data_IF_977045776123
#
_entry.id   IF_977045776123
#
_cell.length_a   1.000
_cell.length_b   1.000
_cell.length_c   1.000
_cell.angle_alpha   90.00
_cell.angle_beta   90.00
_cell.angle_gamma   90.00
#
_symmetry.space_group_name_H-M   'P 1'
#
loop_
_entity.id
_entity.type
_entity.pdbx_description
1 polymer ?
#
# COMPACT_ATOMS: atom_id res chain seq x y z
N UNK A 1 30.13 -29.86 9.53
CA UNK A 1 27.97 -29.39 9.90
C UNK A 1 27.58 -30.63 8.94
N UNK A 2 26.54 -31.65 9.70
CA UNK A 2 25.84 -32.63 8.76
C UNK A 2 24.82 -31.91 7.96
N UNK A 3 24.25 -32.93 7.10
CA UNK A 3 23.50 -32.12 6.08
C UNK A 3 22.30 -31.73 7.26
N UNK A 4 21.54 -32.97 7.72
CA UNK A 4 20.37 -32.68 8.78
C UNK A 4 20.56 -31.53 9.80
N UNK A 5 21.46 -30.76 10.19
CA UNK A 5 21.33 -29.44 10.51
C UNK A 5 21.28 -28.45 10.15
N UNK A 6 21.81 -28.36 8.75
CA UNK A 6 21.27 -27.58 7.85
C UNK A 6 20.03 -27.41 7.03
N UNK A 7 19.31 -28.63 7.12
CA UNK A 7 17.92 -28.71 7.05
C UNK A 7 16.81 -28.30 7.59
N UNK A 8 17.06 -28.27 8.99
CA UNK A 8 16.37 -27.68 10.28
C UNK A 8 16.85 -26.37 10.61
N UNK A 9 18.15 -25.69 10.24
CA UNK A 9 18.02 -24.11 10.21
C UNK A 9 17.45 -23.70 9.28
N UNK A 10 17.55 -24.17 7.99
CA UNK A 10 16.70 -23.49 6.69
C UNK A 10 15.15 -23.51 7.60
N UNK A 11 14.76 -24.73 8.04
CA UNK A 11 13.56 -24.91 8.24
C UNK A 11 12.75 -23.91 9.23
N UNK A 12 13.39 -24.04 9.88
CA UNK A 12 13.34 -23.00 11.15
C UNK A 12 13.04 -21.14 10.32
N UNK A 13 13.84 -20.80 9.79
CA UNK A 13 14.58 -19.55 9.25
C UNK A 13 12.90 -19.51 8.13
N UNK A 14 12.41 -20.42 7.63
CA UNK A 14 11.00 -20.25 6.39
C UNK A 14 9.74 -20.42 7.30
N UNK A 15 10.10 -21.03 8.75
CA UNK A 15 8.67 -20.85 9.08
C UNK A 15 8.66 -19.55 9.89
N UNK A 16 10.13 -18.46 10.60
CA UNK A 16 9.85 -17.60 11.24
C UNK A 16 9.64 -16.71 10.01
N UNK A 17 9.94 -16.51 9.03
CA UNK A 17 9.69 -15.44 7.87
C UNK A 17 8.17 -16.00 7.59
N UNK A 18 7.99 -17.13 7.12
CA UNK A 18 6.12 -17.48 6.93
C UNK A 18 5.02 -16.86 8.22
N UNK A 19 5.99 -16.80 9.07
CA UNK A 19 4.78 -16.36 10.44
C UNK A 19 4.90 -14.87 10.27
N UNK A 20 5.77 -13.80 10.07
CA UNK A 20 5.93 -12.95 9.86
C UNK A 20 5.20 -12.14 9.05
N UNK A 21 5.10 -13.10 7.57
CA UNK A 21 4.37 -12.71 6.25
C UNK A 21 2.96 -12.63 7.04
N UNK A 22 2.36 -13.58 7.31
CA UNK A 22 1.25 -13.74 8.02
C UNK A 22 0.46 -12.25 9.08
N UNK A 23 1.80 -12.10 9.91
CA UNK A 23 1.51 -10.92 10.89
C UNK A 23 1.34 -9.52 10.51
N UNK A 24 2.06 -9.43 8.79
CA UNK A 24 2.15 -8.17 7.99
C UNK A 24 1.18 -8.06 7.37
N UNK A 25 0.63 -9.57 6.72
CA UNK A 25 -0.68 -9.60 5.84
C UNK A 25 -2.50 -9.32 6.27
N UNK A 26 -2.06 -9.89 7.81
CA UNK A 26 -3.63 -9.59 8.93
C UNK A 26 -3.28 -8.20 8.90
N UNK A 27 -2.14 -7.25 9.66
CA UNK A 27 -2.47 -5.71 9.61
C UNK A 27 -2.66 -5.08 8.28
N UNK A 28 -2.15 -5.83 7.44
CA UNK A 28 -2.38 -4.94 5.38
C UNK A 28 -3.98 -5.25 5.80
N UNK A 29 -4.61 -6.20 5.55
CA UNK A 29 -6.04 -6.57 5.64
C UNK A 29 -6.90 -5.98 6.95
N UNK A 30 -6.70 -6.16 7.28
CA UNK A 30 -7.03 -5.03 8.93
C UNK A 30 -7.15 -3.38 7.99
N UNK A 31 -5.89 -2.57 7.90
CA UNK A 31 -5.96 -1.66 7.44
C UNK A 31 -6.57 -1.56 6.22
N UNK A 32 -6.76 -2.27 5.34
CA UNK A 32 -7.49 -2.30 3.94
C UNK A 32 -9.11 -2.25 4.54
N UNK A 33 -9.88 -3.04 5.18
CA UNK A 33 -11.31 -3.37 6.04
C UNK A 33 -11.13 -1.53 6.63
N UNK A 34 -10.55 -1.45 7.10
CA UNK A 34 -10.68 -0.05 8.14
C UNK A 34 -10.55 0.83 7.12
N UNK A 35 -9.54 0.86 5.73
CA UNK A 35 -9.59 2.31 5.08
C UNK A 35 -10.86 1.80 4.40
N UNK A 36 -11.30 1.34 3.83
CA UNK A 36 -12.64 0.71 2.91
C UNK A 36 -14.27 1.41 3.38
N UNK A 37 -14.45 1.10 5.05
CA UNK A 37 -15.46 0.97 5.96
C UNK A 37 -15.54 1.93 6.62
N UNK A 38 -14.98 2.42 7.20
CA UNK A 38 -15.05 3.54 8.09
C UNK A 38 -14.90 5.43 7.37
N UNK A 39 -14.14 5.27 6.20
CA UNK A 39 -14.07 6.75 5.41
C UNK A 39 -14.87 6.80 4.19
N UNK A 40 -15.80 7.77 4.14
CA UNK A 40 -16.56 7.62 2.47
C UNK A 40 -15.82 8.12 1.39
N UNK A 41 -14.32 8.37 1.66
CA UNK A 41 -13.17 8.23 0.66
C UNK A 41 -12.07 7.73 1.09
N UNK A 42 -11.39 6.74 0.02
CA UNK A 42 -10.04 5.94 0.63
C UNK A 42 -8.97 6.94 1.16
N UNK A 43 -8.54 6.83 1.78
CA UNK A 43 -7.67 8.08 2.69
C UNK A 43 -6.44 7.44 1.96
N UNK A 44 -6.04 8.62 1.38
CA UNK A 44 -4.50 9.03 0.78
C UNK A 44 -3.24 9.05 1.88
N UNK A 45 -2.50 7.96 1.31
CA UNK A 45 -1.30 8.09 2.50
C UNK A 45 -0.32 9.49 2.73
N UNK A 46 -0.51 10.33 1.26
CA UNK A 46 0.03 11.63 1.69
C UNK A 46 -1.34 12.78 1.95
N UNK A 47 -0.99 13.37 2.77
CA UNK A 47 -2.01 14.27 3.27
C UNK A 47 -2.53 14.95 2.04
N UNK A 48 -4.24 14.44 1.80
CA UNK A 48 -5.09 15.14 0.81
C UNK A 48 -4.39 16.67 0.39
N UNK A 49 -4.11 16.42 -1.05
CA UNK A 49 -4.18 17.39 -1.44
C UNK A 49 -5.16 18.38 -1.95
N UNK A 50 -5.81 19.77 -0.94
CA UNK A 50 -6.49 20.37 -1.46
C UNK A 50 -6.75 20.48 -2.62
N UNK A 51 -8.13 20.43 -2.76
CA UNK A 51 -8.33 21.56 -4.61
C UNK A 51 -9.10 22.25 -4.07
N UNK A 52 -9.48 22.81 -2.87
CA UNK A 52 -10.66 23.69 -2.64
C UNK A 52 -9.50 24.97 -2.30
N UNK A 53 -8.13 24.62 -1.70
CA UNK A 53 -7.36 26.54 -1.18
C UNK A 53 -6.29 26.19 -2.85
N UNK A 54 -6.81 27.83 -3.23
CA UNK A 54 -5.51 28.06 -4.39
C UNK A 54 -4.63 28.36 -3.74
N UNK A 55 -3.09 27.88 -3.88
CA UNK A 55 -2.82 27.40 -5.35
C UNK A 55 -3.38 25.68 -5.81
N UNK A 56 -3.70 25.16 -6.16
CA UNK A 56 -4.42 23.95 -6.19
C UNK A 56 -3.72 22.76 -6.26
N UNK A 57 -3.01 21.90 -5.22
CA UNK A 57 -2.04 21.22 -5.40
C UNK A 57 -1.04 20.10 -6.49
N UNK A 58 -2.19 20.52 -7.44
CA UNK A 58 -2.05 19.95 -8.93
C UNK A 58 -1.87 20.57 -10.31
N UNK A 59 -1.57 22.15 -9.54
CA UNK A 59 -1.63 22.75 -10.48
C UNK A 59 0.06 23.18 -11.20
N UNK A 60 0.28 23.57 -12.26
CA UNK A 60 1.46 23.84 -12.66
C UNK A 60 2.39 24.86 -12.62
N UNK A 61 3.05 24.91 -11.97
CA UNK A 61 3.83 26.35 -11.06
C UNK A 61 3.59 27.23 -12.41
N UNK A 62 2.77 28.19 -12.62
CA UNK A 62 2.76 29.60 -13.23
C UNK A 62 4.40 29.86 -13.15
N UNK A 63 5.32 29.75 -14.55
CA UNK A 63 6.29 31.00 -14.25
C UNK A 63 6.01 31.76 -14.53
N UNK A 64 6.49 32.80 -13.32
CA UNK A 64 6.65 34.44 -13.25
C UNK A 64 7.74 34.64 -14.66
N UNK A 65 7.09 35.29 -15.78
CA UNK A 65 8.06 35.69 -16.56
C UNK A 65 8.09 37.06 -16.15
N UNK A 66 9.78 36.90 -15.94
CA UNK A 66 10.56 38.47 -15.41
C UNK A 66 9.97 39.50 -15.84
N UNK A 67 9.48 39.82 -14.75
CA UNK A 67 9.01 41.33 -14.71
C UNK A 67 7.29 41.95 -14.91
N UNK A 68 6.45 40.96 -15.27
CA UNK A 68 5.64 40.79 -15.86
C UNK A 68 4.59 40.73 -15.02
N UNK A 69 3.58 41.81 -14.71
CA UNK A 69 2.66 41.06 -13.39
C UNK A 69 2.09 39.68 -13.95
N UNK A 70 2.38 38.93 -13.07
CA UNK A 70 1.46 37.39 -12.53
C UNK A 70 0.07 37.55 -13.15
N UNK A 71 -0.36 37.57 -14.19
CA UNK A 71 -2.17 37.43 -14.79
C UNK A 71 -2.69 36.75 -13.42
N UNK A 72 -3.34 37.17 -12.74
CA UNK A 72 -4.69 36.54 -12.08
C UNK A 72 -5.40 35.37 -13.12
N UNK A 73 -5.49 34.23 -12.58
CA UNK A 73 -5.68 33.47 -13.60
C UNK A 73 -7.28 33.79 -13.74
N UNK A 74 -8.40 33.71 -14.65
CA UNK A 74 -9.57 33.98 -14.96
C UNK A 74 -9.99 33.00 -14.19
N UNK A 75 -11.16 33.00 -13.97
CA UNK A 75 -12.02 32.35 -12.96
C UNK A 75 -12.84 30.87 -14.03
N UNK A 76 -12.26 31.18 -14.95
CA UNK A 76 -12.77 29.47 -16.18
C UNK A 76 -11.20 29.11 -16.18
N UNK A 77 -10.52 29.77 -15.92
CA UNK A 77 -9.13 28.80 -15.69
C UNK A 77 -8.96 28.30 -14.20
N UNK A 78 -9.48 28.98 -12.75
CA UNK A 78 -9.48 28.36 -11.96
C UNK A 78 -10.40 27.42 -12.17
N UNK A 79 -11.61 27.02 -12.48
CA UNK A 79 -12.21 26.40 -12.45
C UNK A 79 -12.33 24.98 -12.77
N UNK A 80 -11.21 25.30 -14.30
CA UNK A 80 -10.45 24.07 -14.81
C UNK A 80 -9.44 23.27 -14.01
N UNK A 81 -8.51 24.53 -13.43
CA UNK A 81 -7.79 23.78 -12.43
C UNK A 81 -8.65 22.92 -11.52
N UNK A 82 -8.98 23.63 -10.68
CA UNK A 82 -9.99 22.87 -9.91
C UNK A 82 -10.73 21.45 -10.62
N UNK A 83 -11.37 21.49 -11.75
CA UNK A 83 -11.73 20.13 -12.08
C UNK A 83 -10.57 19.33 -12.63
N UNK A 84 -9.16 19.24 -13.04
CA UNK A 84 -8.43 18.48 -13.13
C UNK A 84 -7.59 18.45 -11.92
N UNK A 85 -7.56 19.31 -10.91
CA UNK A 85 -7.11 18.68 -9.16
C UNK A 85 -7.97 17.59 -9.12
N UNK A 86 -9.33 17.63 -8.93
CA UNK A 86 -10.40 16.41 -8.66
C UNK A 86 -10.13 15.37 -9.58
N UNK A 87 -10.33 15.24 -10.28
CA UNK A 87 -10.01 14.47 -11.03
C UNK A 87 -8.30 13.14 -11.22
N UNK A 88 -7.49 13.72 -10.84
CA UNK A 88 -6.31 13.71 -10.29
C UNK A 88 -6.08 13.10 -8.82
N UNK A 89 -6.73 13.41 -8.14
CA UNK A 89 -7.10 13.04 -6.97
C UNK A 89 -7.75 11.79 -6.54
N UNK A 90 -9.00 11.56 -7.63
CA UNK A 90 -9.50 10.21 -7.44
C UNK A 90 -8.92 9.11 -8.12
N UNK A 91 -8.09 9.79 -8.73
CA UNK A 91 -7.28 8.48 -9.95
C UNK A 91 -6.21 7.91 -8.54
N UNK A 92 -5.40 8.80 -8.24
CA UNK A 92 -4.51 8.78 -6.49
C UNK A 92 -5.46 7.53 -6.20
N UNK A 93 -6.87 7.81 -5.50
CA UNK A 93 -7.05 7.28 -4.24
C UNK A 93 -7.58 6.09 -4.83
N UNK A 94 -7.96 5.75 -6.32
CA UNK A 94 -8.62 4.51 -6.94
C UNK A 94 -6.75 3.53 -7.07
N UNK A 95 -5.54 4.44 -7.64
CA UNK A 95 -4.73 3.45 -7.24
C UNK A 95 -4.44 2.93 -6.48
N UNK A 96 -4.11 4.07 -5.12
CA UNK A 96 -3.75 3.47 -3.87
C UNK A 96 -4.47 2.07 -3.03
N UNK A 97 -5.85 2.38 -3.41
CA UNK A 97 -6.94 1.20 -3.03
C UNK A 97 -6.45 -0.11 -3.68
N UNK A 98 -6.11 0.04 -5.25
CA UNK A 98 -5.68 -0.77 -5.39
C UNK A 98 -4.41 -1.65 -4.97
N UNK A 99 -3.46 -0.72 -4.82
CA UNK A 99 -2.04 -1.30 -4.19
C UNK A 99 -2.19 -2.05 -2.88
N UNK A 100 -3.52 -0.99 -1.88
CA UNK A 100 -3.76 -1.86 -1.12
C UNK A 100 -4.01 -3.01 -1.07
N UNK A 101 -5.20 -3.03 -1.76
CA UNK A 101 -5.29 -4.54 -2.22
C UNK A 101 -4.81 -5.71 -2.60
N UNK A 102 -3.52 -5.48 -3.59
CA UNK A 102 -2.70 -5.70 -4.12
C UNK A 102 -2.04 -6.45 -2.82
N UNK A 103 -1.34 -5.55 -1.67
CA UNK A 103 -0.41 -5.59 -0.71
C UNK A 103 -1.06 -6.99 0.13
N UNK A 104 -2.49 -6.50 0.41
CA UNK A 104 -3.14 -7.36 1.62
C UNK A 104 -3.06 -8.98 0.66
N UNK A 105 -3.58 -8.89 -0.38
CA UNK A 105 -3.81 -10.63 -0.85
C UNK A 105 -2.66 -11.35 -1.38
N UNK A 106 -1.76 -10.62 -1.12
CA UNK A 106 -0.66 -11.11 -1.94
C UNK A 106 0.77 -11.63 -0.52
N UNK A 107 0.71 -10.57 0.54
CA UNK A 107 0.82 -10.98 1.50
C UNK A 107 0.64 -12.11 2.22
N UNK A 108 -1.42 -12.16 2.17
CA UNK A 108 -1.94 -13.19 2.65
C UNK A 108 -1.69 -14.44 2.16
N UNK A 109 -1.89 -14.70 0.69
CA UNK A 109 -1.93 -15.65 -0.16
C UNK A 109 -0.49 -16.06 -0.34
N UNK A 110 0.77 -15.15 -0.26
CA UNK A 110 1.89 -16.48 -0.18
C UNK A 110 2.54 -16.62 1.75
N UNK A 111 1.70 -15.64 2.54
CA UNK A 111 1.85 -16.56 3.77
C UNK A 111 1.15 -17.66 4.15
N UNK A 112 -0.16 -18.02 3.56
CA UNK A 112 -1.10 -18.93 3.59
C UNK A 112 -0.79 -20.43 2.99
N UNK A 113 -0.05 -20.00 1.49
CA UNK A 113 0.79 -21.28 1.15
C UNK A 113 1.95 -21.48 1.39
N UNK A 114 2.62 -20.65 2.23
CA UNK A 114 4.34 -21.37 2.69
C UNK A 114 3.50 -21.75 4.32
N UNK A 115 2.57 -21.67 4.90
CA UNK A 115 2.31 -22.17 5.95
C UNK A 115 1.56 -23.33 5.47
N UNK A 116 1.32 -23.31 5.04
CA UNK A 116 0.39 -24.80 4.77
C UNK A 116 1.21 -25.69 4.09
N UNK A 117 2.45 -25.30 3.65
CA UNK A 117 3.19 -26.32 2.93
C UNK A 117 4.43 -27.12 4.13
N UNK A 118 4.63 -25.68 4.94
CA UNK A 118 6.01 -26.19 5.63
C UNK A 118 5.43 -26.29 7.01
N UNK A 119 4.17 -25.68 7.75
CA UNK A 119 3.86 -26.33 9.23
C UNK A 119 3.04 -27.71 9.16
N UNK A 120 2.73 -28.57 8.41
CA UNK A 120 2.46 -29.97 8.46
C UNK A 120 3.63 -30.85 8.82
N UNK A 121 5.15 -30.16 7.20
CA UNK A 121 6.33 -31.08 7.47
C UNK A 121 6.76 -30.92 9.02
N UNK A 122 7.04 -29.30 9.54
CA UNK A 122 7.41 -29.22 10.91
C UNK A 122 7.13 -30.39 11.71
N UNK A 123 5.68 -30.18 11.71
CA UNK A 123 4.90 -31.34 12.83
C UNK A 123 5.33 -32.91 12.13
N UNK A 124 5.60 -33.33 11.44
CA UNK A 124 6.20 -35.07 11.06
C UNK A 124 7.46 -34.81 11.35
N UNK A 125 8.70 -33.49 11.00
CA UNK A 125 9.53 -34.15 11.52
C UNK A 125 10.23 -33.77 13.12
N UNK A 126 9.08 -32.88 13.87
CA UNK A 126 9.55 -33.37 15.48
C UNK A 126 8.36 -34.73 15.70
N UNK A 127 7.86 -35.01 15.37
CA UNK A 127 7.73 -36.68 15.97
C UNK A 127 8.39 -37.37 15.44
N UNK A 128 8.88 -37.64 14.50
CA UNK A 128 10.36 -38.58 14.17
C UNK A 128 11.13 -38.47 14.57
N UNK A 129 11.72 -37.21 15.40
CA UNK A 129 13.06 -36.78 16.12
C UNK A 129 12.43 -37.17 17.96
N UNK A 130 11.16 -37.55 18.07
CA UNK A 130 11.08 -37.97 19.70
C UNK A 130 10.84 -39.31 19.60
#
# INVERSE_FOLDING_TARGET
>A
MNTRHIASIYFYAISAAALALIVVGIFATVNFVINTTQYDTYPLRFRGKDCETYPYAYSKPVPAANGLPISTPTQKELDGQKKKCQIQLEKERKQQKLDDLKSSLTFSIVGLVLFLIHFPKALKHTKEAK
#
